data_IF_055614263908
#
_entry.id   IF_055614263908
#
_cell.length_a   1.000
_cell.length_b   1.000
_cell.length_c   1.000
_cell.angle_alpha   90.00
_cell.angle_beta   90.00
_cell.angle_gamma   90.00
#
_symmetry.space_group_name_H-M   'P 1'
#
loop_
_entity.id
_entity.type
_entity.pdbx_description
1 polymer ?
#
# COMPACT_ATOMS: atom_id res chain seq x y z
N UNK A 1 20.25 -16.07 28.57
CA UNK A 1 20.87 -16.74 29.53
C UNK A 1 19.53 -17.18 30.17
N UNK A 2 19.40 -18.20 30.64
CA UNK A 2 18.16 -18.45 32.27
C UNK A 2 18.80 -17.42 33.31
N UNK A 3 17.77 -17.28 34.10
CA UNK A 3 18.11 -16.77 35.34
C UNK A 3 18.36 -17.72 35.97
N UNK A 4 19.65 -17.66 36.53
CA UNK A 4 20.11 -18.70 37.59
C UNK A 4 19.22 -19.04 38.90
N UNK A 5 18.82 -17.88 39.42
CA UNK A 5 18.58 -17.55 40.29
C UNK A 5 16.84 -18.71 40.53
N UNK A 6 16.11 -18.12 38.69
CA UNK A 6 14.97 -18.42 39.01
C UNK A 6 14.81 -20.12 38.42
N UNK A 7 15.89 -20.86 37.96
CA UNK A 7 16.20 -21.98 37.89
C UNK A 7 16.28 -22.20 39.39
N UNK A 8 17.15 -22.38 40.01
CA UNK A 8 17.23 -22.75 41.53
C UNK A 8 16.16 -22.95 42.54
N UNK A 9 14.85 -22.04 42.40
CA UNK A 9 14.18 -21.84 42.64
C UNK A 9 13.19 -22.89 42.66
N UNK A 10 12.84 -22.91 40.85
CA UNK A 10 11.91 -23.79 40.73
C UNK A 10 12.63 -25.46 41.08
N UNK A 11 13.89 -25.61 41.05
CA UNK A 11 14.31 -26.90 41.35
C UNK A 11 13.83 -27.43 43.39
N UNK A 12 13.74 -26.18 43.82
CA UNK A 12 13.74 -26.48 45.25
C UNK A 12 12.12 -26.60 45.23
N UNK A 13 10.91 -25.84 44.68
CA UNK A 13 9.49 -26.27 44.55
C UNK A 13 9.03 -27.29 44.15
N UNK A 14 9.81 -28.21 42.66
CA UNK A 14 9.40 -29.43 42.24
C UNK A 14 9.97 -30.84 43.65
N UNK A 15 11.24 -30.19 44.18
CA UNK A 15 11.51 -31.38 45.71
C UNK A 15 10.92 -31.39 46.60
N UNK A 16 10.32 -30.14 47.04
CA UNK A 16 8.96 -29.78 47.80
C UNK A 16 7.74 -30.90 47.17
N UNK A 17 7.05 -30.56 46.11
CA UNK A 17 6.29 -30.84 45.72
C UNK A 17 6.37 -32.42 45.51
N UNK A 18 7.03 -32.63 45.10
CA UNK A 18 7.78 -34.48 45.04
C UNK A 18 7.48 -35.04 46.61
N UNK A 19 7.93 -34.44 47.43
CA UNK A 19 7.78 -34.90 49.17
C UNK A 19 6.19 -35.02 49.20
N UNK A 20 5.48 -34.11 49.34
CA UNK A 20 4.34 -34.14 49.48
C UNK A 20 2.80 -34.58 48.95
N UNK A 21 3.01 -35.00 47.86
CA UNK A 21 1.87 -35.55 46.86
C UNK A 21 2.41 -37.10 46.91
N UNK A 22 1.02 -37.91 46.68
CA UNK A 22 1.16 -39.11 46.76
C UNK A 22 1.43 -39.97 45.72
N UNK A 23 2.09 -40.88 45.01
CA UNK A 23 2.84 -41.35 44.04
C UNK A 23 1.76 -41.16 42.66
N UNK A 24 0.54 -41.67 43.05
CA UNK A 24 -0.26 -42.26 41.98
C UNK A 24 -1.10 -40.73 41.22
N UNK A 25 -0.84 -39.45 42.24
CA UNK A 25 -0.92 -37.72 42.26
C UNK A 25 -0.33 -37.29 41.01
N UNK A 26 1.09 -37.61 41.63
CA UNK A 26 2.06 -37.38 40.85
C UNK A 26 2.07 -37.73 39.07
N UNK A 27 1.79 -38.88 39.06
CA UNK A 27 1.47 -38.98 37.60
C UNK A 27 0.57 -38.57 37.33
N UNK A 28 -0.75 -38.58 37.09
CA UNK A 28 -1.77 -37.87 37.18
C UNK A 28 -1.48 -36.24 36.64
N UNK A 29 -0.75 -35.56 37.71
CA UNK A 29 -0.59 -34.42 37.55
C UNK A 29 0.68 -34.08 36.08
N UNK A 30 1.52 -35.19 36.30
CA UNK A 30 2.62 -35.15 35.25
C UNK A 30 1.73 -35.26 33.79
N UNK A 31 0.74 -36.20 33.13
CA UNK A 31 0.31 -36.52 32.35
C UNK A 31 -0.82 -34.94 31.83
N UNK A 32 -1.47 -34.55 33.34
CA UNK A 32 -2.02 -33.29 32.38
C UNK A 32 -1.50 -32.40 32.40
N UNK A 33 -0.40 -32.26 33.00
CA UNK A 33 0.56 -30.50 32.90
C UNK A 33 1.56 -31.34 31.43
N UNK A 34 1.48 -32.49 31.25
CA UNK A 34 1.81 -32.23 29.81
C UNK A 34 1.13 -32.47 28.45
N UNK A 35 0.17 -32.67 28.64
CA UNK A 35 -0.99 -32.28 27.70
C UNK A 35 -1.57 -31.16 27.43
N UNK A 36 -1.51 -30.34 28.70
CA UNK A 36 -1.72 -28.89 28.55
C UNK A 36 -0.61 -28.16 27.81
N UNK A 37 0.80 -28.51 28.10
CA UNK A 37 1.65 -28.05 27.32
C UNK A 37 1.98 -28.53 26.11
N UNK A 38 1.35 -30.01 25.86
CA UNK A 38 1.41 -29.90 24.26
C UNK A 38 0.03 -29.20 23.47
N UNK A 39 -0.84 -28.80 24.29
CA UNK A 39 -2.17 -27.60 23.85
C UNK A 39 -1.26 -26.79 23.43
N UNK A 40 -0.51 -25.66 24.37
CA UNK A 40 -0.10 -24.83 24.20
C UNK A 40 1.09 -24.57 23.56
N UNK A 41 1.76 -25.88 23.14
CA UNK A 41 2.93 -25.69 22.08
C UNK A 41 1.75 -26.12 20.42
N UNK A 42 0.45 -26.44 20.40
CA UNK A 42 -0.19 -26.22 19.40
C UNK A 42 -0.58 -25.07 19.07
N UNK A 43 -1.17 -24.50 20.09
CA UNK A 43 -1.52 -23.17 20.21
C UNK A 43 -0.67 -21.75 19.49
N UNK A 44 0.72 -21.86 20.29
CA UNK A 44 1.91 -21.28 19.82
C UNK A 44 1.98 -21.18 18.58
N UNK A 45 2.49 -22.73 17.84
CA UNK A 45 2.48 -22.98 16.83
C UNK A 45 1.32 -22.52 16.08
N UNK A 46 0.09 -22.07 16.34
CA UNK A 46 -0.91 -21.77 14.95
C UNK A 46 -0.71 -20.06 15.67
N UNK A 47 -0.82 -19.86 16.52
CA UNK A 47 -0.60 -18.58 16.55
C UNK A 47 1.31 -17.62 15.74
N UNK A 48 1.98 -18.46 15.52
CA UNK A 48 3.20 -18.51 14.85
C UNK A 48 2.46 -18.43 13.32
N UNK A 49 1.77 -19.52 12.93
CA UNK A 49 1.22 -19.70 11.36
C UNK A 49 0.41 -18.29 11.38
N UNK A 50 -0.57 -17.65 12.04
CA UNK A 50 -1.09 -16.50 11.62
C UNK A 50 -0.01 -15.46 11.42
N UNK A 51 0.57 -15.68 12.52
CA UNK A 51 1.58 -13.94 12.62
C UNK A 51 3.25 -14.46 11.70
N UNK A 52 3.57 -15.60 11.28
CA UNK A 52 4.56 -15.95 10.33
C UNK A 52 4.26 -16.60 9.17
N UNK A 53 3.21 -16.58 8.73
CA UNK A 53 3.12 -17.28 7.46
C UNK A 53 2.26 -15.68 6.08
N UNK A 54 2.15 -14.51 6.87
CA UNK A 54 1.74 -13.74 5.94
C UNK A 54 3.71 -12.85 5.45
N UNK A 55 4.69 -13.44 6.28
CA UNK A 55 5.69 -12.40 6.11
C UNK A 55 7.06 -13.21 6.07
N UNK A 56 6.70 -14.70 5.84
CA UNK A 56 8.34 -14.93 5.07
C UNK A 56 8.26 -16.44 4.62
N UNK A 57 8.38 -15.92 3.46
CA UNK A 57 8.65 -17.11 2.60
C UNK A 57 8.09 -16.18 0.74
N UNK A 58 9.55 -15.52 0.66
CA UNK A 58 9.71 -15.22 -0.32
C UNK A 58 11.33 -14.89 -0.38
N UNK A 59 12.29 -15.80 -1.42
CA UNK A 59 13.29 -15.51 -1.62
C UNK A 59 14.35 -14.43 -1.58
N UNK A 60 14.95 -13.77 -0.90
CA UNK A 60 15.57 -12.93 -0.89
C UNK A 60 16.18 -12.54 -1.83
N UNK A 61 15.87 -11.53 -2.87
CA UNK A 61 16.30 -11.17 -4.76
C UNK A 61 17.52 -10.18 -3.59
N UNK A 62 18.39 -10.37 -3.64
CA UNK A 62 19.57 -9.47 -3.59
C UNK A 62 18.72 -8.29 -4.68
N UNK A 63 18.62 -6.75 -3.92
CA UNK A 63 18.66 -6.12 -5.52
C UNK A 63 17.78 -4.66 -4.30
N UNK A 64 19.14 -3.80 -3.75
CA UNK A 64 19.02 -2.54 -3.28
C UNK A 64 17.99 -1.82 -2.68
N UNK A 65 17.70 -2.21 -1.29
CA UNK A 65 17.73 -0.92 -0.43
C UNK A 65 16.98 -1.46 1.02
N UNK A 66 17.93 -0.67 1.97
CA UNK A 66 17.83 -1.15 3.37
C UNK A 66 16.19 -0.68 4.34
N UNK A 67 15.42 -0.97 3.53
CA UNK A 67 14.38 -0.31 4.46
C UNK A 67 13.30 -1.57 4.17
N UNK A 68 12.74 -1.83 5.73
CA UNK A 68 11.74 -3.08 5.81
C UNK A 68 10.69 -2.86 5.39
N UNK A 69 10.20 -2.78 4.16
CA UNK A 69 8.91 -2.78 3.50
C UNK A 69 7.74 -2.94 4.18
N UNK A 70 7.84 -4.31 4.58
CA UNK A 70 6.93 -4.94 5.38
C UNK A 70 6.71 -4.51 6.96
N UNK A 71 7.81 -4.52 7.90
CA UNK A 71 7.86 -3.78 8.79
C UNK A 71 6.94 -2.41 9.13
N UNK A 72 6.87 -1.80 7.94
CA UNK A 72 6.21 -0.22 7.75
C UNK A 72 5.07 -0.63 7.81
N UNK A 73 4.51 -1.46 6.82
CA UNK A 73 3.25 -1.91 6.51
C UNK A 73 2.76 -2.67 7.83
N UNK A 74 3.21 -3.30 8.40
CA UNK A 74 2.67 -3.86 9.79
C UNK A 74 2.39 -2.96 10.68
N UNK A 75 3.05 -1.98 11.08
CA UNK A 75 2.92 -1.11 11.69
C UNK A 75 1.73 -0.03 11.53
N UNK A 76 1.85 0.03 10.26
CA UNK A 76 0.52 1.13 10.12
C UNK A 76 -0.68 0.38 9.63
N UNK A 77 -1.02 -0.82 9.75
CA UNK A 77 -2.28 -1.66 9.84
C UNK A 77 -2.46 -2.99 10.40
N UNK A 78 -3.56 -3.12 10.64
CA UNK A 78 -3.89 -4.53 11.64
C UNK A 78 -4.78 -5.27 10.68
N UNK A 79 -5.34 -4.66 9.43
CA UNK A 79 -6.06 -4.94 8.92
C UNK A 79 -5.30 -6.40 7.50
N UNK A 80 -5.83 -7.82 7.87
CA UNK A 80 -4.76 -8.15 6.38
C UNK A 80 -5.17 -8.35 4.87
N UNK A 81 -6.27 -7.67 4.64
CA UNK A 81 -6.41 -7.56 3.59
C UNK A 81 -6.15 -5.76 2.70
N UNK A 82 -5.94 -4.66 3.89
CA UNK A 82 -5.23 -3.43 3.55
C UNK A 82 -3.50 -3.74 3.63
N UNK A 83 -3.17 -4.49 4.42
CA UNK A 83 -1.92 -5.18 4.34
C UNK A 83 -0.99 -6.02 3.17
N UNK A 84 -2.21 -6.86 2.44
CA UNK A 84 -1.94 -7.71 1.29
C UNK A 84 -2.05 -6.50 0.22
N UNK A 85 -3.14 -5.99 0.20
CA UNK A 85 -3.21 -4.79 -0.89
C UNK A 85 -1.62 -3.97 -1.49
N UNK A 86 -1.34 -3.32 0.23
CA UNK A 86 0.49 -2.93 0.52
C UNK A 86 1.17 -3.43 0.12
N UNK A 87 1.38 -4.77 0.12
CA UNK A 87 2.75 -5.32 -0.23
C UNK A 87 2.49 -5.59 -1.57
N UNK A 88 1.45 -6.09 -2.35
CA UNK A 88 1.37 -6.19 -3.93
C UNK A 88 1.57 -4.53 -4.30
N UNK A 89 0.82 -3.54 -4.12
CA UNK A 89 1.59 -2.49 -4.74
C UNK A 89 2.72 -1.93 -4.46
N UNK A 90 3.63 -2.27 -3.76
CA UNK A 90 5.17 -2.42 -3.33
C UNK A 90 5.61 -3.38 -4.53
N UNK A 91 4.83 -4.37 -4.75
CA UNK A 91 5.81 -5.78 -5.59
C UNK A 91 5.58 -5.16 -7.25
N UNK A 92 4.29 -4.59 -7.40
CA UNK A 92 4.34 -3.90 -8.58
C UNK A 92 4.73 -2.64 -9.17
N UNK A 93 5.66 -2.07 -7.65
CA UNK A 93 6.15 -0.92 -7.86
C UNK A 93 8.25 -1.38 -8.64
N UNK A 94 8.12 -2.70 -7.45
CA UNK A 94 9.62 -3.33 -8.16
C UNK A 94 9.42 -3.74 -9.48
N UNK A 95 8.56 -4.31 -10.41
CA UNK A 95 8.28 -4.91 -11.45
C UNK A 95 8.26 -3.86 -12.41
N UNK A 96 7.69 -2.35 -12.14
CA UNK A 96 7.81 -1.21 -12.93
C UNK A 96 9.21 -0.26 -12.55
N UNK A 97 9.99 -1.22 -12.18
CA UNK A 97 11.62 -0.75 -12.24
C UNK A 97 11.19 0.36 -11.18
N UNK A 98 10.60 0.68 -10.73
CA UNK A 98 10.70 1.77 -9.43
C UNK A 98 10.30 2.12 -7.95
N UNK A 99 11.23 1.12 -7.54
CA UNK A 99 11.16 0.46 -6.25
C UNK A 99 10.63 1.86 -5.70
N UNK A 100 10.06 1.66 -4.01
CA UNK A 100 10.05 3.02 -3.35
C UNK A 100 11.81 2.60 -2.53
N UNK A 101 12.65 3.78 -2.05
CA UNK A 101 13.64 3.81 -1.44
C UNK A 101 13.67 4.13 -0.45
N UNK A 102 12.90 4.73 0.07
CA UNK A 102 12.95 5.48 1.34
C UNK A 102 11.59 5.48 2.17
N UNK A 103 12.00 5.44 3.36
CA UNK A 103 10.80 5.10 4.61
C UNK A 103 9.83 6.78 4.74
N UNK A 104 10.02 7.74 3.73
CA UNK A 104 9.63 8.63 4.20
C UNK A 104 8.38 8.74 2.34
N UNK A 105 8.88 7.92 2.05
CA UNK A 105 8.03 7.56 0.86
C UNK A 105 6.90 6.81 1.40
N UNK A 106 7.34 5.84 2.18
CA UNK A 106 5.80 4.94 2.47
C UNK A 106 5.23 5.75 3.19
N UNK A 107 5.62 6.49 4.38
CA UNK A 107 4.92 7.26 5.22
C UNK A 107 3.90 8.14 4.40
N UNK A 108 4.67 8.98 3.36
CA UNK A 108 3.98 9.98 2.61
C UNK A 108 2.53 9.25 1.80
N UNK A 109 2.70 7.91 1.55
CA UNK A 109 1.64 6.74 1.12
C UNK A 109 0.57 6.53 1.66
N UNK A 110 1.43 6.44 2.92
CA UNK A 110 0.04 6.35 3.99
C UNK A 110 -0.77 7.45 4.23
N UNK A 111 -0.12 8.79 4.62
CA UNK A 111 -0.77 9.78 4.61
C UNK A 111 -1.69 10.44 3.49
N UNK A 112 -1.29 10.00 2.59
CA UNK A 112 -2.26 10.82 1.14
C UNK A 112 -3.41 9.11 1.34
N UNK A 113 -2.98 8.13 1.90
CA UNK A 113 -4.19 6.92 1.86
C UNK A 113 -5.56 7.33 2.72
N UNK A 114 -4.55 8.28 3.97
CA UNK A 114 -5.24 8.24 4.93
C UNK A 114 -6.77 9.57 4.85
N UNK A 115 -5.72 10.37 3.69
CA UNK A 115 -6.52 11.77 3.63
C UNK A 115 -7.65 11.49 2.27
N UNK A 116 -7.28 10.24 1.41
CA UNK A 116 -8.08 10.21 0.12
C UNK A 116 -9.40 9.05 0.86
N UNK A 117 -8.99 8.37 1.61
CA UNK A 117 -9.96 7.33 2.22
C UNK A 117 -10.56 7.56 3.37
N UNK A 118 -12.10 7.40 3.28
CA UNK A 118 -12.39 7.39 5.41
C UNK A 118 -12.15 5.88 5.98
N UNK A 119 -12.19 4.71 4.86
CA UNK A 119 -12.63 3.45 5.81
C UNK A 119 -11.58 2.70 4.62
N UNK A 120 -11.21 1.61 5.84
CA UNK A 120 -10.26 0.64 5.16
C UNK A 120 -10.12 -0.17 3.94
N UNK A 121 -11.82 -0.28 3.52
CA UNK A 121 -12.40 -0.97 2.11
C UNK A 121 -12.13 -0.24 1.11
N UNK A 122 -12.15 1.53 1.17
CA UNK A 122 -12.15 2.32 0.09
C UNK A 122 -10.27 2.34 -0.02
N UNK A 123 -9.63 2.13 0.82
CA UNK A 123 -7.98 2.26 0.71
C UNK A 123 -7.19 1.00 0.19
N UNK A 124 -8.02 -0.29 0.41
CA UNK A 124 -7.96 -1.25 -0.67
C UNK A 124 -8.09 -0.78 -2.27
N UNK A 125 -9.32 -0.33 -2.37
CA UNK A 125 -10.16 -0.51 -3.82
C UNK A 125 -9.32 0.82 -4.32
N UNK A 126 -8.66 1.71 -3.54
CA UNK A 126 -7.63 2.86 -4.64
C UNK A 126 -6.51 1.95 -4.68
N UNK A 127 -5.74 1.08 -3.71
CA UNK A 127 -4.71 0.08 -4.33
C UNK A 127 -5.30 -0.13 -4.97
N UNK A 128 -6.16 -1.16 -5.66
CA UNK A 128 -6.19 -1.80 -6.23
C UNK A 128 -6.34 -1.20 -7.43
N UNK A 129 -6.66 -0.48 -7.61
CA UNK A 129 -6.97 0.40 -8.73
C UNK A 129 -5.40 0.73 -9.50
N UNK A 130 -4.79 1.40 -8.35
CA UNK A 130 -3.35 1.48 -9.14
C UNK A 130 -2.93 0.32 -9.28
N UNK A 131 -3.20 -0.25 -8.93
CA UNK A 131 -1.90 -1.75 -9.54
C UNK A 131 -2.50 -2.17 -10.61
N UNK A 132 -4.01 -1.94 -11.27
CA UNK A 132 -4.56 -2.61 -12.09
C UNK A 132 -3.88 -1.33 -13.31
N UNK A 133 -3.78 -0.64 -12.99
CA UNK A 133 -3.29 1.08 -13.69
C UNK A 133 -1.67 1.02 -13.91
N UNK A 134 -0.86 -0.07 -13.46
CA UNK A 134 0.63 0.18 -12.85
C UNK A 134 0.71 1.46 -12.40
N UNK A 135 0.29 2.63 -11.62
CA UNK A 135 0.28 3.76 -11.10
C UNK A 135 1.28 3.78 -10.28
N UNK A 136 2.60 4.57 -10.23
CA UNK A 136 3.16 5.07 -9.59
C UNK A 136 2.47 5.53 -8.13
N UNK A 137 1.64 6.31 -8.11
CA UNK A 137 0.98 7.47 -7.04
C UNK A 137 -0.28 6.93 -7.15
N UNK A 138 -0.87 6.87 -5.91
CA UNK A 138 -2.51 7.08 -5.75
C UNK A 138 -3.17 7.92 -6.07
N UNK A 139 -4.56 7.93 -6.75
CA UNK A 139 -5.42 9.09 -6.93
C UNK A 139 -6.52 8.37 -6.12
N UNK A 140 -7.79 9.25 -6.16
CA UNK A 140 -9.09 9.98 -5.56
C UNK A 140 -9.69 8.70 -6.12
N UNK A 141 -10.77 7.79 -5.78
CA UNK A 141 -12.22 7.51 -6.38
C UNK A 141 -13.29 8.21 -6.72
N UNK A 142 -12.97 8.31 -8.22
CA UNK A 142 -14.55 9.24 -9.06
C UNK A 142 -15.63 8.60 -8.27
N UNK A 143 -16.22 8.94 -7.37
CA UNK A 143 -17.37 8.89 -7.02
C UNK A 143 -18.15 9.40 -8.36
N UNK A 144 -19.14 8.35 -8.82
CA UNK A 144 -19.69 8.04 -10.10
C UNK A 144 -20.90 8.82 -9.90
N UNK A 145 -21.23 8.80 -8.67
CA UNK A 145 -22.71 9.22 -7.93
C UNK A 145 -22.71 11.22 -8.19
N UNK A 146 -21.52 11.71 -8.21
CA UNK A 146 -21.85 13.05 -8.79
C UNK A 146 -21.11 13.88 -9.64
N UNK A 147 -21.94 12.84 -10.87
CA UNK A 147 -22.08 13.89 -12.40
C UNK A 147 -22.56 15.41 -12.18
N UNK A 148 -21.92 16.13 -11.36
CA UNK A 148 -21.76 17.53 -11.62
C UNK A 148 -21.11 17.70 -13.09
N UNK A 149 -22.13 17.68 -13.97
CA UNK A 149 -21.71 18.90 -15.13
C UNK A 149 -20.85 19.93 -14.41
N UNK A 150 -19.83 19.74 -14.23
CA UNK A 150 -18.65 20.92 -14.44
C UNK A 150 -18.73 20.51 -15.81
N UNK A 151 -19.22 21.98 -16.19
CA UNK A 151 -19.14 23.00 -17.49
C UNK A 151 -17.47 23.49 -17.43
N UNK A 152 -16.58 22.98 -17.10
CA UNK A 152 -15.24 23.77 -17.45
C UNK A 152 -14.99 23.10 -18.90
N UNK A 153 -16.23 23.54 -19.94
CA UNK A 153 -15.77 23.51 -21.21
C UNK A 153 -13.94 24.49 -21.25
N UNK A 154 -12.53 23.29 -21.34
CA UNK A 154 -11.87 24.72 -21.43
C UNK A 154 -12.40 25.51 -22.46
N UNK A 155 -12.28 26.11 -22.47
CA UNK A 155 -11.89 27.30 -23.11
C UNK A 155 -10.32 27.15 -23.27
N UNK A 156 -10.10 26.35 -24.14
CA UNK A 156 -9.01 26.43 -25.55
C UNK A 156 -8.83 28.01 -25.87
N UNK A 157 -8.38 28.76 -25.31
CA UNK A 157 -7.73 30.19 -25.93
C UNK A 157 -6.95 29.50 -27.07
N UNK A 158 -8.25 29.93 -28.13
CA UNK A 158 -7.75 29.58 -29.40
C UNK A 158 -6.91 31.12 -29.79
N UNK A 159 -5.28 30.81 -29.63
CA UNK A 159 -4.45 32.28 -29.78
C UNK A 159 -5.25 33.00 -31.33
N UNK A 160 -6.16 32.35 -31.92
CA UNK A 160 -6.76 33.08 -33.16
C UNK A 160 -7.82 33.60 -33.21
N UNK A 161 -8.66 33.97 -32.46
CA UNK A 161 -10.32 34.17 -32.78
C UNK A 161 -10.31 35.93 -32.31
N UNK A 162 -8.94 36.54 -32.51
CA UNK A 162 -8.96 38.00 -31.65
C UNK A 162 -8.19 38.54 -33.42
N UNK A 163 -8.35 37.89 -34.37
CA UNK A 163 -7.91 38.74 -35.55
C UNK A 163 -9.34 39.06 -35.64
N UNK A 164 -9.78 40.41 -36.31
CA UNK A 164 -10.75 40.67 -37.18
C UNK A 164 -10.09 40.39 -38.75
N UNK A 165 -9.87 40.00 -38.89
CA UNK A 165 -9.55 39.47 -40.26
C UNK A 165 -11.43 39.70 -41.14
N UNK A 166 -11.33 41.15 -41.92
CA UNK A 166 -12.74 40.85 -42.66
C UNK A 166 -12.44 39.53 -43.28
N UNK A 167 -13.16 38.71 -43.86
CA UNK A 167 -13.22 38.11 -44.10
C UNK A 167 -14.04 38.45 -45.68
N UNK A 168 -12.90 38.99 -46.17
CA UNK A 168 -13.76 39.36 -47.59
C UNK A 168 -14.32 37.96 -48.71
N UNK A 169 -15.08 38.13 -48.86
CA UNK A 169 -16.00 37.49 -49.81
C UNK A 169 -14.75 37.15 -51.48
N UNK A 170 -14.93 36.09 -51.96
CA UNK A 170 -14.10 35.77 -53.17
C UNK A 170 -13.83 37.42 -53.90
N UNK A 171 -14.84 37.87 -54.26
CA UNK A 171 -15.01 39.09 -55.46
C UNK A 171 -13.93 40.45 -54.77
N UNK A 172 -14.29 40.36 -53.58
CA UNK A 172 -13.31 41.22 -52.76
C UNK A 172 -11.73 41.29 -52.39
N UNK A 173 -11.20 40.17 -52.49
CA UNK A 173 -10.08 39.71 -52.69
C UNK A 173 -9.39 40.15 -53.93
N UNK A 174 -10.21 39.28 -55.21
CA UNK A 174 -9.93 39.59 -56.20
C UNK A 174 -9.01 41.64 -56.63
N UNK A 175 -10.31 41.88 -55.92
CA UNK A 175 -10.27 43.38 -56.52
C UNK A 175 -8.98 44.01 -55.61
N UNK A 176 -8.93 43.69 -54.24
CA UNK A 176 -7.78 44.09 -53.64
C UNK A 176 -6.03 43.69 -54.04
N UNK A 177 -6.63 42.38 -54.74
CA UNK A 177 -5.11 41.77 -55.07
C UNK A 177 -4.63 42.61 -56.37
N UNK A 178 -5.43 42.77 -57.18
CA UNK A 178 -5.57 43.74 -58.31
C UNK A 178 -5.09 45.14 -58.32
N UNK A 179 -5.96 45.66 -57.42
CA UNK A 179 -5.69 47.04 -56.67
C UNK A 179 -4.23 47.40 -56.43
N UNK A 180 -3.63 46.41 -55.64
CA UNK A 180 -1.63 46.60 -54.92
C UNK A 180 -1.26 45.46 -56.07
N UNK A 181 -1.07 45.60 -57.30
CA UNK A 181 -0.47 45.00 -57.93
C UNK A 181 0.32 46.12 -58.79
N UNK A 182 0.53 47.13 -58.59
CA UNK A 182 1.30 48.22 -59.32
C UNK A 182 2.43 47.45 -60.04
N UNK A 183 2.15 46.38 -60.93
CA UNK A 183 2.79 46.49 -62.27
C UNK A 183 3.16 46.91 -63.13
N UNK A 184 2.58 48.11 -63.18
CA UNK A 184 2.62 49.26 -64.24
C UNK A 184 4.12 50.49 -64.52
N UNK A 185 4.61 50.05 -62.69
CA UNK A 185 5.99 50.84 -62.52
C UNK A 185 6.77 50.32 -62.94
N UNK A 186 7.53 49.69 -63.55
CA UNK A 186 8.86 49.56 -63.72
C UNK A 186 9.39 50.05 -65.04
#
# INVERSE_FOLDING_TARGET
>A
MKNEVIVKYNEILESILIKYLFVEDIDEILYLATKRYEEIEKINKAKNCDDKNICNDKKKKKGKTNIDVEKEICSYTVNPNLRKALVEFYEMRESIKKPILTVGTITRLFNKLNKIAKNDNEKISILEKSIINNWQDIWELKNDNIKKADDSTQKRKNYCENVNTPTLKGQELEDTILSNNDLDKF
#
